data_IF_934020966970
#
_entry.id   IF_934020966970
#
_cell.length_a   1.000
_cell.length_b   1.000
_cell.length_c   1.000
_cell.angle_alpha   90.00
_cell.angle_beta   90.00
_cell.angle_gamma   90.00
#
_symmetry.space_group_name_H-M   'P 1'
#
loop_
_entity.id
_entity.type
_entity.pdbx_description
1 polymer ?
#
# COMPACT_ATOMS: atom_id res chain seq x y z
N UNK A 1 29.66 -4.27 12.18
CA UNK A 1 29.52 -3.15 10.93
C UNK A 1 30.44 -3.24 10.46
N UNK A 2 29.22 -3.21 8.97
CA UNK A 2 29.55 -3.24 7.66
C UNK A 2 28.20 -2.89 7.00
N UNK A 3 27.65 -1.73 6.98
CA UNK A 3 27.28 -0.72 6.17
C UNK A 3 27.85 -0.98 4.72
N UNK A 4 26.88 -1.26 3.70
CA UNK A 4 26.95 -1.26 2.23
C UNK A 4 27.15 0.25 2.01
N UNK A 5 28.22 0.38 1.36
CA UNK A 5 29.24 1.70 0.76
C UNK A 5 27.86 2.11 -0.02
N UNK A 6 27.72 1.37 -0.99
CA UNK A 6 26.81 2.08 -1.95
C UNK A 6 25.37 2.52 -1.37
N UNK A 7 24.65 1.81 -0.55
CA UNK A 7 23.31 2.29 0.00
C UNK A 7 23.40 3.27 0.53
N UNK A 8 24.30 3.22 1.54
CA UNK A 8 24.83 4.77 2.55
C UNK A 8 24.81 5.80 1.68
N UNK A 9 25.56 5.73 0.19
CA UNK A 9 25.68 6.79 -0.63
C UNK A 9 24.60 6.80 -1.41
N UNK A 10 23.91 6.05 -1.46
CA UNK A 10 22.15 6.41 -2.41
C UNK A 10 21.50 7.47 -1.44
N UNK A 11 21.72 6.94 0.08
CA UNK A 11 20.96 7.53 0.61
C UNK A 11 21.14 9.55 1.29
N UNK A 12 22.71 9.19 1.28
CA UNK A 12 23.03 10.36 0.93
C UNK A 12 22.87 11.31 -0.26
N UNK A 13 23.11 10.79 -1.23
CA UNK A 13 22.45 11.25 -2.31
C UNK A 13 20.93 11.65 -2.47
N UNK A 14 19.89 11.21 -2.04
CA UNK A 14 18.59 11.35 -2.01
C UNK A 14 18.48 12.59 -0.82
N UNK A 15 18.80 12.21 0.31
CA UNK A 15 18.62 13.41 1.18
C UNK A 15 18.97 15.00 0.80
N UNK A 16 20.54 14.75 0.24
CA UNK A 16 20.70 15.82 -0.19
C UNK A 16 19.95 16.58 -1.55
N UNK A 17 19.72 15.88 -2.57
CA UNK A 17 18.38 16.00 -3.64
C UNK A 17 17.41 16.76 -3.29
N UNK A 18 16.69 15.86 -1.59
CA UNK A 18 15.65 16.40 -1.03
C UNK A 18 15.70 17.99 -0.37
N UNK A 19 16.49 17.88 -0.03
CA UNK A 19 17.00 19.44 0.49
C UNK A 19 17.36 19.80 0.04
N UNK A 20 17.56 20.37 -1.20
CA UNK A 20 17.44 20.85 -2.75
C UNK A 20 18.91 21.03 -2.56
N UNK A 21 20.24 20.29 -1.96
CA UNK A 21 21.50 20.77 -2.72
C UNK A 21 21.77 19.50 -3.91
N UNK A 22 21.13 20.12 -4.92
CA UNK A 22 21.28 19.59 -6.11
C UNK A 22 22.68 19.11 -6.68
N UNK A 23 23.02 20.37 -6.71
CA UNK A 23 25.17 20.52 -6.76
C UNK A 23 25.69 19.45 -6.00
N UNK A 24 25.67 19.09 -5.00
CA UNK A 24 26.30 18.44 -4.11
C UNK A 24 25.77 17.42 -3.87
N UNK A 25 24.19 17.22 -4.30
CA UNK A 25 24.06 15.55 -4.72
C UNK A 25 24.71 14.96 -5.88
N UNK A 26 24.97 15.74 -7.08
CA UNK A 26 25.16 15.63 -8.58
C UNK A 26 26.87 15.91 -8.15
N UNK A 27 27.59 16.01 -7.02
CA UNK A 27 29.05 16.20 -7.40
C UNK A 27 29.15 14.61 -6.46
N UNK A 28 28.25 14.14 -5.01
CA UNK A 28 28.64 13.03 -5.05
C UNK A 28 28.48 11.87 -5.53
N UNK A 29 27.25 11.88 -6.11
CA UNK A 29 26.67 11.09 -7.83
C UNK A 29 28.13 11.04 -8.54
N UNK A 30 28.29 11.69 -8.95
CA UNK A 30 29.83 11.87 -10.17
C UNK A 30 30.78 11.53 -9.33
N UNK A 31 31.39 11.35 -8.38
CA UNK A 31 32.59 10.91 -7.42
C UNK A 31 32.44 9.69 -6.75
N UNK A 32 31.39 8.99 -6.27
CA UNK A 32 31.16 7.72 -5.61
C UNK A 32 30.85 6.80 -6.48
N UNK A 33 30.21 7.14 -8.17
CA UNK A 33 29.69 6.60 -9.71
C UNK A 33 28.56 5.90 -8.67
N UNK A 34 27.65 6.04 -7.65
CA UNK A 34 26.42 5.39 -7.46
C UNK A 34 25.49 6.42 -7.83
N UNK A 35 24.21 6.35 -8.65
CA UNK A 35 23.12 6.71 -8.87
C UNK A 35 21.59 6.20 -8.29
N UNK A 36 20.71 7.10 -7.89
CA UNK A 36 20.57 7.64 -7.69
C UNK A 36 19.40 6.53 -8.01
N UNK A 37 18.60 6.38 -9.52
CA UNK A 37 18.05 5.84 -10.18
C UNK A 37 18.93 5.53 -11.40
N UNK A 38 18.88 3.61 -11.86
CA UNK A 38 19.30 3.57 -12.85
C UNK A 38 18.77 4.60 -14.42
N UNK A 39 20.28 4.95 -15.56
CA UNK A 39 20.08 5.64 -16.43
C UNK A 39 18.58 5.09 -17.25
N UNK A 40 18.43 3.86 -17.25
CA UNK A 40 17.46 3.29 -17.93
C UNK A 40 16.06 3.58 -17.45
N UNK A 41 16.08 3.38 -15.89
CA UNK A 41 14.77 4.07 -15.07
C UNK A 41 14.28 5.52 -15.34
N UNK A 42 15.41 6.37 -15.37
CA UNK A 42 15.05 7.71 -15.18
C UNK A 42 14.63 8.14 -16.96
N UNK A 43 15.16 7.62 -17.89
CA UNK A 43 14.89 7.48 -19.50
C UNK A 43 13.85 6.97 -19.56
N UNK A 44 12.89 6.04 -18.77
CA UNK A 44 11.56 5.21 -19.03
C UNK A 44 10.63 6.23 -18.62
N UNK A 45 10.86 6.97 -17.25
CA UNK A 45 10.19 7.90 -16.74
C UNK A 45 10.22 9.07 -17.06
N UNK A 46 11.35 9.74 -18.13
CA UNK A 46 11.07 10.81 -18.98
C UNK A 46 10.17 10.46 -19.94
N UNK A 47 10.33 8.83 -20.02
CA UNK A 47 9.52 8.50 -21.77
C UNK A 47 8.19 9.00 -21.44
N UNK A 48 7.58 7.75 -20.38
CA UNK A 48 6.50 7.93 -19.97
C UNK A 48 5.73 9.78 -19.76
N UNK A 49 6.14 10.69 -19.05
CA UNK A 49 5.65 11.93 -19.04
C UNK A 49 5.76 12.40 -19.63
N UNK A 50 7.00 12.60 -20.57
CA UNK A 50 6.78 13.29 -22.25
C UNK A 50 5.93 12.96 -22.94
N UNK A 51 4.82 11.43 -22.73
CA UNK A 51 3.95 11.28 -23.97
C UNK A 51 4.69 10.68 -25.01
N UNK A 52 6.21 10.41 -24.33
CA UNK A 52 6.91 8.97 -26.11
C UNK A 52 6.65 7.55 -25.49
N UNK A 53 5.26 6.93 -26.07
CA UNK A 53 4.65 6.08 -25.82
C UNK A 53 5.95 5.01 -26.40
N UNK A 54 6.17 5.33 -27.94
CA UNK A 54 6.67 4.03 -28.60
C UNK A 54 8.31 4.03 -27.62
N UNK A 55 9.23 5.26 -27.13
CA UNK A 55 10.07 5.14 -26.19
C UNK A 55 10.03 4.29 -24.98
N UNK A 56 8.80 4.26 -24.38
CA UNK A 56 8.86 4.16 -22.98
C UNK A 56 8.08 2.44 -23.13
N UNK A 57 7.61 1.93 -24.74
CA UNK A 57 7.70 0.23 -24.72
C UNK A 57 9.00 -0.11 -25.20
N UNK A 58 9.77 0.61 -25.73
CA UNK A 58 11.20 -0.20 -26.53
C UNK A 58 11.84 0.02 -24.76
N UNK A 59 11.55 0.71 -23.87
CA UNK A 59 12.49 0.59 -22.78
C UNK A 59 12.09 -0.56 -21.71
N UNK A 60 10.76 -0.70 -21.57
CA UNK A 60 10.06 -1.64 -21.24
C UNK A 60 10.15 -3.37 -21.74
N UNK A 61 10.74 -3.37 -22.64
CA UNK A 61 10.70 -4.96 -23.64
C UNK A 61 11.90 -5.18 -24.15
N UNK A 62 13.08 -4.19 -23.79
CA UNK A 62 14.45 -4.28 -24.06
C UNK A 62 14.41 -4.97 -22.55
N UNK A 63 13.76 -5.36 -21.61
CA UNK A 63 14.01 -5.60 -20.44
C UNK A 63 14.55 -7.57 -20.16
N UNK A 64 15.72 -7.53 -19.84
CA UNK A 64 16.44 -8.89 -19.71
C UNK A 64 16.49 -9.59 -18.36
N UNK A 65 15.17 -10.37 -18.12
CA UNK A 65 15.14 -11.40 -16.75
C UNK A 65 16.72 -11.37 -16.78
N UNK A 66 16.44 -11.18 -14.70
CA UNK A 66 17.81 -12.14 -13.85
C UNK A 66 17.93 -13.10 -14.35
N UNK A 67 17.52 -14.20 -14.65
CA UNK A 67 17.79 -15.43 -14.86
C UNK A 67 17.95 -15.99 -16.49
N UNK A 68 17.50 -15.32 -17.75
CA UNK A 68 17.91 -15.51 -18.93
C UNK A 68 19.75 -15.49 -18.92
N UNK A 69 20.21 -16.69 -19.42
CA UNK A 69 21.95 -16.52 -19.48
C UNK A 69 22.48 -15.52 -20.04
N UNK A 70 23.78 -14.66 -19.87
CA UNK A 70 24.50 -14.18 -19.78
C UNK A 70 24.71 -13.40 -21.73
N UNK A 71 23.83 -13.44 -21.84
CA UNK A 71 23.87 -13.11 -23.83
C UNK A 71 23.07 -12.38 -24.61
N UNK A 72 22.29 -11.29 -23.97
CA UNK A 72 21.74 -10.32 -24.21
C UNK A 72 21.89 -9.13 -23.15
N UNK A 73 22.46 -8.51 -23.64
CA UNK A 73 23.00 -6.81 -23.43
C UNK A 73 21.60 -6.11 -23.65
N UNK A 74 20.22 -6.38 -23.34
CA UNK A 74 19.12 -5.51 -23.65
C UNK A 74 18.67 -3.76 -22.67
N UNK A 75 19.24 -2.68 -23.55
CA UNK A 75 19.14 -1.76 -23.11
C UNK A 75 17.83 -1.12 -22.07
N UNK A 76 17.02 -1.91 -22.06
CA UNK A 76 15.40 -2.18 -21.56
C UNK A 76 15.99 -2.44 -19.67
N UNK A 77 14.78 -1.67 -19.05
CA UNK A 77 14.31 -1.84 -17.38
C UNK A 77 14.77 -3.33 -17.00
N UNK A 78 15.88 -3.49 -16.30
CA UNK A 78 15.69 -4.83 -15.15
C UNK A 78 14.12 -4.49 -14.13
N UNK A 79 13.56 -5.85 -14.73
CA UNK A 79 12.35 -5.69 -13.81
C UNK A 79 12.04 -7.12 -13.00
N UNK A 80 11.92 -6.77 -11.60
CA UNK A 80 12.20 -8.13 -10.87
C UNK A 80 11.37 -9.39 -11.10
N UNK A 81 11.52 -10.28 -10.76
CA UNK A 81 11.48 -11.85 -10.93
C UNK A 81 9.46 -11.64 -10.49
N UNK A 82 8.69 -12.48 -11.23
CA UNK A 82 7.38 -12.12 -11.45
C UNK A 82 6.29 -11.24 -11.65
N UNK A 83 7.23 -10.10 -12.42
CA UNK A 83 6.18 -8.75 -12.82
C UNK A 83 5.51 -9.64 -13.76
N UNK A 84 4.06 -9.04 -13.77
CA UNK A 84 3.62 -9.16 -15.27
C UNK A 84 3.57 -8.17 -15.99
N UNK A 85 4.52 -8.37 -17.35
CA UNK A 85 5.09 -7.58 -18.34
C UNK A 85 3.65 -7.14 -19.00
N UNK A 86 2.31 -8.02 -19.50
CA UNK A 86 1.57 -7.57 -20.19
C UNK A 86 0.69 -6.61 -19.13
N UNK A 87 0.39 -6.80 -18.68
CA UNK A 87 -0.51 -6.12 -17.40
C UNK A 87 0.28 -4.18 -17.73
N UNK A 88 1.73 -4.72 -17.59
CA UNK A 88 2.42 -2.91 -17.50
C UNK A 88 2.18 -2.63 -18.95
N UNK A 89 2.33 -3.55 -20.24
CA UNK A 89 2.33 -2.94 -20.81
C UNK A 89 0.74 -2.79 -21.85
N UNK A 90 -0.42 -3.02 -20.92
CA UNK A 90 -1.97 -3.10 -21.52
C UNK A 90 -2.50 -1.62 -20.53
N UNK A 91 -1.42 -1.16 -19.74
CA UNK A 91 -1.57 0.19 -18.96
C UNK A 91 -1.07 1.31 -19.54
N UNK A 92 0.28 1.16 -20.23
CA UNK A 92 0.90 1.94 -21.08
C UNK A 92 -0.22 2.68 -22.56
N UNK A 93 -0.46 1.33 -22.99
CA UNK A 93 -0.71 1.27 -24.30
C UNK A 93 -2.71 1.86 -23.75
N UNK A 94 -3.10 1.76 -22.72
CA UNK A 94 -4.71 1.89 -22.65
C UNK A 94 -4.58 3.65 -21.81
N UNK A 95 -3.24 3.96 -21.67
CA UNK A 95 -2.76 5.24 -21.59
C UNK A 95 -2.73 6.43 -22.71
N UNK A 96 -1.70 5.42 -23.64
CA UNK A 96 -1.51 5.85 -24.90
C UNK A 96 -2.85 6.12 -25.94
N UNK A 97 -4.22 5.07 -25.99
CA UNK A 97 -4.59 5.26 -26.51
C UNK A 97 -5.93 6.64 -25.73
N UNK A 98 -6.18 6.64 -24.29
CA UNK A 98 -6.95 7.89 -24.39
C UNK A 98 -6.17 9.29 -24.78
N UNK A 99 -5.29 9.18 -24.61
CA UNK A 99 -4.61 10.69 -25.46
C UNK A 99 -4.73 10.71 -26.75
N UNK A 100 -4.71 9.26 -27.49
CA UNK A 100 -5.11 9.43 -28.75
C UNK A 100 -6.50 10.37 -28.98
N UNK A 101 -7.72 9.94 -27.82
CA UNK A 101 -8.85 10.04 -27.86
C UNK A 101 -8.61 11.62 -27.97
N UNK A 102 -7.96 11.96 -26.47
CA UNK A 102 -8.16 13.29 -26.12
C UNK A 102 -7.53 14.48 -27.49
N UNK A 103 -6.43 14.12 -28.39
CA UNK A 103 -6.42 14.25 -29.75
C UNK A 103 -6.95 14.61 -30.58
N UNK A 104 -8.42 13.39 -30.88
CA UNK A 104 -8.79 13.62 -31.68
C UNK A 104 -8.78 12.19 -32.73
N UNK A 105 -7.60 11.40 -32.42
CA UNK A 105 -6.91 10.73 -33.43
C UNK A 105 -7.70 9.24 -33.45
N UNK A 106 -8.75 9.41 -33.36
CA UNK A 106 -9.69 7.92 -33.62
C UNK A 106 -9.31 7.02 -34.57
N UNK A 107 -8.56 7.15 -35.63
CA UNK A 107 -8.53 5.69 -36.80
C UNK A 107 -6.63 5.62 -35.68
N UNK A 108 -5.65 6.20 -35.47
CA UNK A 108 -4.76 5.52 -34.61
C UNK A 108 -5.19 4.85 -33.31
N UNK A 109 -6.01 5.41 -32.75
CA UNK A 109 -6.55 5.41 -31.47
C UNK A 109 -7.26 3.63 -31.51
N UNK A 110 -8.55 3.36 -32.69
CA UNK A 110 -8.60 2.23 -33.18
C UNK A 110 -8.03 1.05 -33.11
N UNK A 111 -6.45 1.66 -33.90
CA UNK A 111 -5.79 0.64 -34.20
C UNK A 111 -4.88 -0.03 -32.71
N UNK A 112 -4.63 0.58 -31.98
CA UNK A 112 -4.12 0.16 -30.41
C UNK A 112 -4.89 -0.42 -30.08
N UNK A 113 -6.46 -0.12 -29.61
CA UNK A 113 -7.14 -0.93 -29.31
C UNK A 113 -7.80 -2.01 -29.71
N UNK A 114 -7.62 -2.35 -31.16
CA UNK A 114 -7.48 -3.78 -31.76
C UNK A 114 -6.86 -4.23 -31.59
N UNK A 115 -5.61 -3.67 -32.22
CA UNK A 115 -4.06 -4.53 -32.37
C UNK A 115 -3.17 -4.65 -31.46
N UNK A 116 -3.25 -3.92 -30.38
CA UNK A 116 -2.27 -3.61 -29.22
C UNK A 116 -3.06 -3.63 -27.80
N UNK A 117 -4.27 -3.80 -27.66
CA UNK A 117 -4.99 -3.80 -26.16
C UNK A 117 -5.80 -4.87 -26.32
N UNK A 118 -7.24 -5.50 -27.33
CA UNK A 118 -7.48 -6.50 -27.22
C UNK A 118 -6.29 -8.21 -27.44
N UNK A 119 -5.68 -8.17 -27.93
CA UNK A 119 -4.64 -9.46 -27.92
C UNK A 119 -4.25 -9.57 -27.11
N UNK A 120 -4.23 -8.95 -25.44
CA UNK A 120 -3.96 -9.29 -24.16
C UNK A 120 -4.75 -9.41 -23.37
N UNK A 121 -5.69 -9.87 -23.61
CA UNK A 121 -7.08 -10.18 -23.24
C UNK A 121 -7.23 -10.12 -21.46
N UNK A 122 -6.70 -8.52 -21.23
CA UNK A 122 -7.08 -8.29 -20.18
C UNK A 122 -8.83 -7.64 -19.63
N UNK A 123 -9.15 -8.19 -18.58
CA UNK A 123 -10.45 -7.56 -17.77
C UNK A 123 -9.92 -6.23 -17.89
N UNK A 124 -11.56 -5.05 -18.60
CA UNK A 124 -11.23 -3.88 -18.88
C UNK A 124 -10.76 -3.31 -20.57
N UNK A 125 -10.73 -4.50 -21.75
CA UNK A 125 -9.99 -3.84 -23.07
C UNK A 125 -11.86 -3.56 -23.45
N UNK A 126 -12.68 -4.59 -22.81
CA UNK A 126 -13.91 -3.98 -23.46
C UNK A 126 -14.45 -2.59 -23.04
N UNK A 127 -14.71 -2.58 -21.62
CA UNK A 127 -14.77 -1.11 -21.46
C UNK A 127 -13.85 0.22 -21.68
N UNK A 128 -13.60 -0.38 -22.57
CA UNK A 128 -12.18 1.21 -23.89
C UNK A 128 -13.20 0.87 -25.20
N UNK A 129 -14.18 0.44 -25.66
CA UNK A 129 -14.72 0.21 -26.36
C UNK A 129 -15.64 1.32 -26.65
N UNK A 130 -16.46 1.41 -25.65
CA UNK A 130 -17.57 2.90 -25.46
C UNK A 130 -17.10 4.15 -25.68
N UNK A 131 -15.27 4.19 -25.26
CA UNK A 131 -14.85 5.43 -25.49
C UNK A 131 -14.39 6.39 -27.04
N UNK A 132 -14.55 5.72 -27.59
CA UNK A 132 -14.61 5.68 -29.08
C UNK A 132 -15.82 6.48 -29.76
N UNK A 133 -16.80 5.98 -29.52
CA UNK A 133 -17.94 6.74 -29.32
C UNK A 133 -18.20 8.35 -29.06
N UNK A 134 -17.73 8.81 -27.93
CA UNK A 134 -17.12 10.03 -27.59
C UNK A 134 -16.97 11.25 -28.47
N UNK A 135 -17.68 12.34 -28.46
CA UNK A 135 -17.57 13.21 -29.28
C UNK A 135 -16.93 14.50 -29.34
N UNK A 136 -16.41 14.71 -27.65
CA UNK A 136 -15.49 15.64 -27.03
C UNK A 136 -14.46 14.77 -26.11
N UNK A 137 -13.29 15.46 -26.28
CA UNK A 137 -12.41 15.38 -25.47
C UNK A 137 -12.99 15.04 -23.67
N UNK A 138 -13.78 15.89 -23.28
CA UNK A 138 -14.30 16.24 -21.99
C UNK A 138 -15.14 15.02 -21.62
N UNK A 139 -16.17 14.52 -22.50
CA UNK A 139 -16.47 13.12 -22.52
C UNK A 139 -15.81 11.80 -22.62
N UNK A 140 -14.94 12.09 -23.22
CA UNK A 140 -13.64 10.77 -22.85
C UNK A 140 -13.28 10.82 -21.23
N UNK A 141 -12.43 12.13 -20.73
CA UNK A 141 -12.90 12.39 -19.50
C UNK A 141 -13.55 12.17 -18.58
N UNK A 142 -14.96 12.01 -18.78
CA UNK A 142 -15.67 12.25 -18.04
C UNK A 142 -15.69 9.89 -17.60
N UNK A 143 -16.29 10.07 -19.07
CA UNK A 143 -16.57 8.25 -18.75
C UNK A 143 -15.55 7.70 -18.58
N UNK A 144 -14.28 8.17 -18.81
CA UNK A 144 -13.11 7.22 -18.54
C UNK A 144 -12.47 7.46 -16.81
N UNK A 145 -12.93 8.56 -16.11
CA UNK A 145 -12.56 8.87 -15.08
C UNK A 145 -11.08 9.50 -14.93
N UNK A 146 -10.53 9.89 -15.88
CA UNK A 146 -9.39 10.03 -16.20
C UNK A 146 -9.30 11.94 -16.89
N UNK A 147 -7.79 12.56 -16.40
CA UNK A 147 -8.09 13.83 -16.01
C UNK A 147 -7.32 14.28 -17.48
N UNK A 148 -6.84 13.63 -18.08
CA UNK A 148 -6.23 14.14 -19.41
C UNK A 148 -4.35 14.27 -19.43
N UNK A 149 -4.19 14.16 -20.65
CA UNK A 149 -2.64 13.88 -21.05
C UNK A 149 -2.10 15.61 -20.29
N UNK A 150 -2.17 16.45 -19.81
CA UNK A 150 -1.69 17.11 -19.11
C UNK A 150 -2.05 17.10 -17.94
N UNK A 151 -2.87 16.35 -17.05
CA UNK A 151 -3.06 16.28 -15.78
C UNK A 151 -2.12 15.57 -15.24
N UNK A 152 -2.43 14.49 -13.99
CA UNK A 152 -1.79 13.91 -13.29
C UNK A 152 -1.62 12.68 -13.99
N UNK A 153 -2.95 12.04 -14.84
CA UNK A 153 -2.75 10.62 -15.43
C UNK A 153 -1.28 10.15 -15.53
N UNK A 154 -0.33 10.62 -15.78
CA UNK A 154 1.08 10.19 -16.30
C UNK A 154 1.94 9.62 -15.28
N UNK A 155 1.50 10.52 -14.14
CA UNK A 155 2.37 10.04 -12.69
C UNK A 155 1.70 9.45 -12.08
N UNK A 156 0.27 8.91 -12.47
CA UNK A 156 -0.58 8.06 -11.61
C UNK A 156 -0.24 6.93 -12.41
N UNK A 157 -0.11 6.44 -13.58
CA UNK A 157 0.79 5.46 -14.68
C UNK A 157 1.84 5.04 -14.29
N UNK A 158 3.00 5.79 -13.88
CA UNK A 158 4.15 5.68 -13.14
C UNK A 158 3.99 4.61 -11.74
N UNK A 159 3.07 5.65 -10.81
CA UNK A 159 2.64 4.60 -9.50
C UNK A 159 2.23 3.44 -9.53
N UNK A 160 1.23 3.78 -11.07
CA UNK A 160 0.61 2.05 -10.88
C UNK A 160 1.86 1.16 -11.67
N UNK A 161 2.31 1.71 -12.45
CA UNK A 161 3.74 0.67 -13.19
C UNK A 161 4.61 0.17 -11.98
N UNK A 162 5.09 0.69 -11.39
CA UNK A 162 6.14 0.40 -9.99
C UNK A 162 5.26 -0.27 -9.02
N UNK A 163 3.79 -0.24 -8.81
CA UNK A 163 3.34 -1.05 -8.04
C UNK A 163 3.15 -2.58 -8.30
N UNK A 164 2.93 -2.62 -10.01
CA UNK A 164 2.48 -3.87 -10.98
C UNK A 164 3.85 -4.98 -10.49
N UNK A 165 4.99 -4.43 -9.86
CA UNK A 165 5.73 -5.59 -9.77
C UNK A 165 6.02 -6.38 -8.12
N UNK A 166 5.68 -5.84 -7.26
CA UNK A 166 5.70 -5.69 -5.27
C UNK A 166 4.19 -6.75 -5.44
N UNK A 167 3.26 -6.22 -5.75
CA UNK A 167 2.11 -6.71 -5.29
C UNK A 167 1.50 -8.52 -5.31
N UNK A 168 2.55 -9.33 -5.30
CA UNK A 168 2.59 -11.15 -4.92
C UNK A 168 3.53 -11.42 -4.02
N UNK A 169 4.34 -10.05 -3.33
CA UNK A 169 5.28 -10.76 -2.41
C UNK A 169 5.04 -9.53 -1.28
N UNK A 170 5.71 -10.19 -0.21
CA UNK A 170 5.72 -9.72 1.23
C UNK A 170 7.61 -9.47 1.56
N UNK A 171 8.44 -8.36 1.41
CA UNK A 171 9.75 -8.26 1.48
C UNK A 171 10.16 -7.99 3.07
N UNK A 172 10.66 -8.99 3.33
CA UNK A 172 11.21 -8.69 4.60
C UNK A 172 12.57 -7.95 5.16
N UNK A 173 12.55 -7.18 5.53
CA UNK A 173 14.18 -6.43 5.92
C UNK A 173 14.65 -6.33 7.00
N UNK A 174 16.14 -6.65 7.38
CA UNK A 174 16.99 -6.29 8.35
C UNK A 174 17.14 -5.06 8.79
N UNK A 175 16.35 -4.75 10.42
CA UNK A 175 16.56 -3.21 10.58
C UNK A 175 17.92 -3.07 11.21
N UNK A 176 19.06 -3.87 11.35
CA UNK A 176 20.28 -3.88 11.78
C UNK A 176 21.61 -3.56 10.43
N UNK A 177 21.33 -4.13 9.63
CA UNK A 177 21.82 -4.13 8.50
C UNK A 177 21.36 -3.27 6.87
N UNK A 178 20.23 -3.55 7.29
CA UNK A 178 19.23 -2.74 6.00
C UNK A 178 19.35 -3.63 4.89
N UNK A 179 19.36 -5.33 5.10
CA UNK A 179 19.44 -5.91 4.15
C UNK A 179 17.95 -6.35 4.02
N UNK A 180 17.49 -7.23 3.01
CA UNK A 180 16.95 -8.02 2.47
C UNK A 180 17.07 -9.44 3.49
N UNK A 181 16.15 -9.64 4.68
CA UNK A 181 15.95 -10.76 5.06
C UNK A 181 15.53 -12.22 4.62
N UNK A 182 13.76 -11.76 4.22
CA UNK A 182 12.97 -12.54 3.34
C UNK A 182 12.35 -11.66 2.24
N UNK A 183 11.68 -12.48 1.55
CA UNK A 183 10.67 -12.53 0.06
C UNK A 183 9.83 -13.68 0.85
N UNK A 184 8.64 -13.55 1.26
CA UNK A 184 7.50 -13.99 1.22
C UNK A 184 6.41 -14.36 0.00
N UNK A 185 6.49 -15.15 -0.64
CA UNK A 185 6.26 -15.15 -2.14
C UNK A 185 4.50 -15.81 -2.20
N UNK A 186 4.20 -16.35 -3.45
CA UNK A 186 2.49 -16.84 -3.36
C UNK A 186 1.52 -15.88 -3.04
N UNK A 187 1.51 -14.93 -2.47
CA UNK A 187 0.50 -14.19 -1.86
C UNK A 187 -0.41 -13.32 -3.07
N UNK A 188 -0.83 -14.41 -3.96
CA UNK A 188 -1.81 -14.06 -5.30
C UNK A 188 -2.92 -12.79 -4.90
N UNK A 189 -2.78 -11.97 -5.42
CA UNK A 189 -3.37 -10.84 -5.91
C UNK A 189 -3.22 -10.15 -5.01
N UNK A 190 -2.17 -9.21 -3.55
CA UNK A 190 -2.00 -8.32 -3.06
C UNK A 190 -2.34 -8.91 -1.72
N UNK A 191 -1.53 -8.16 -0.79
CA UNK A 191 -1.84 -8.37 0.70
C UNK A 191 -2.63 -7.01 1.52
N UNK A 192 -3.42 -7.42 1.85
CA UNK A 192 -4.26 -6.48 2.26
C UNK A 192 -3.38 -5.85 3.78
N UNK A 193 -3.13 -6.70 4.53
CA UNK A 193 -1.81 -6.66 5.79
C UNK A 193 -1.66 -7.60 6.44
N UNK A 194 -1.04 -7.38 7.17
CA UNK A 194 0.39 -7.91 8.09
C UNK A 194 0.58 -7.89 9.98
N UNK A 195 0.93 -8.67 10.59
CA UNK A 195 0.88 -8.37 11.59
C UNK A 195 1.90 -8.98 12.47
N UNK A 196 2.58 -9.51 13.20
CA UNK A 196 3.82 -9.55 13.88
C UNK A 196 3.47 -10.54 15.09
N UNK A 197 4.11 -11.43 15.86
CA UNK A 197 3.99 -11.80 17.01
C UNK A 197 4.55 -10.98 17.96
N UNK A 198 4.03 -10.42 19.30
CA UNK A 198 5.10 -10.14 20.11
C UNK A 198 6.31 -10.00 20.07
N UNK A 199 6.65 -11.42 19.97
CA UNK A 199 8.02 -12.31 20.30
C UNK A 199 8.97 -12.35 18.79
N UNK A 200 8.62 -11.51 17.70
CA UNK A 200 8.95 -11.60 16.29
C UNK A 200 9.48 -12.68 15.56
N UNK A 201 9.26 -13.76 16.36
CA UNK A 201 8.85 -15.02 15.60
C UNK A 201 8.03 -15.40 14.20
N UNK A 202 7.42 -14.73 14.05
CA UNK A 202 6.19 -15.14 13.41
C UNK A 202 5.43 -14.08 12.52
N UNK A 203 4.71 -14.12 11.63
CA UNK A 203 3.91 -13.20 10.96
C UNK A 203 2.96 -14.01 10.52
N UNK A 204 1.73 -12.97 10.41
CA UNK A 204 0.37 -13.36 9.42
C UNK A 204 -0.10 -11.88 9.15
N UNK A 205 0.07 -12.78 7.33
CA UNK A 205 -0.43 -11.94 6.16
C UNK A 205 -1.75 -12.39 5.35
N UNK A 206 -2.33 -11.13 5.69
CA UNK A 206 -3.83 -11.09 4.90
C UNK A 206 -3.97 -10.89 3.29
N UNK A 207 -4.22 -12.36 2.89
CA UNK A 207 -4.34 -12.20 1.32
C UNK A 207 -5.71 -11.56 0.63
N UNK A 208 -5.43 -10.97 -0.55
CA UNK A 208 -6.30 -11.07 -0.93
C UNK A 208 -7.27 -12.18 -1.96
N UNK A 209 -6.62 -12.92 -2.02
CA UNK A 209 -7.18 -14.29 -2.49
C UNK A 209 -8.07 -15.07 -1.57
N UNK A 210 -8.15 -14.28 -0.27
CA UNK A 210 -9.12 -14.89 0.94
C UNK A 210 -8.58 -15.95 1.82
N UNK A 211 -7.14 -16.42 1.45
CA UNK A 211 -6.00 -16.97 2.75
C UNK A 211 -5.56 -16.06 3.12
N UNK A 212 -5.25 -16.43 4.67
CA UNK A 212 -4.54 -15.96 5.12
C UNK A 212 -3.29 -17.25 5.88
N UNK A 213 -2.52 -16.60 5.81
CA UNK A 213 -0.92 -17.38 5.78
C UNK A 213 -0.08 -16.92 7.33
N UNK A 214 0.45 -18.17 7.91
CA UNK A 214 1.60 -17.95 8.87
C UNK A 214 2.55 -18.28 8.67
N UNK A 215 3.85 -17.07 9.00
CA UNK A 215 5.00 -17.41 7.95
C UNK A 215 6.02 -17.58 9.74
N UNK A 216 6.92 -18.63 9.73
CA UNK A 216 7.93 -18.51 10.42
C UNK A 216 9.14 -17.60 10.11
N UNK A 217 9.22 -16.64 10.84
CA UNK A 217 10.44 -15.61 10.61
C UNK A 217 12.00 -16.00 11.13
N UNK A 218 11.84 -17.31 11.71
CA UNK A 218 13.72 -18.13 11.77
C UNK A 218 13.84 -18.29 10.38
N UNK A 219 13.15 -18.95 9.33
CA UNK A 219 13.26 -19.73 8.34
C UNK A 219 12.72 -19.10 6.92
N UNK A 220 12.14 -17.95 6.92
CA UNK A 220 11.53 -17.24 6.10
C UNK A 220 10.35 -18.11 5.29
N UNK A 221 9.88 -19.56 5.91
CA UNK A 221 8.78 -20.33 5.57
C UNK A 221 6.90 -20.24 5.99
N UNK A 222 6.38 -20.44 4.63
CA UNK A 222 4.92 -20.61 5.26
C UNK A 222 4.67 -21.51 6.16
N UNK A 223 4.08 -21.93 7.13
CA UNK A 223 3.88 -22.66 8.65
C UNK A 223 2.56 -23.37 8.12
N UNK A 224 1.41 -22.01 8.09
CA UNK A 224 0.06 -22.76 7.95
C UNK A 224 -0.39 -21.53 6.63
N UNK A 225 -1.33 -22.30 6.25
CA UNK A 225 -2.28 -21.80 5.55
C UNK A 225 -3.73 -22.26 6.11
N UNK A 226 -4.42 -20.72 6.24
CA UNK A 226 -5.77 -20.97 6.89
C UNK A 226 -6.95 -21.32 5.84
N UNK A 227 -8.16 -21.58 6.45
CA UNK A 227 -9.32 -21.70 5.46
C UNK A 227 -9.71 -20.73 4.86
N UNK A 228 -9.91 -21.10 3.63
CA UNK A 228 -10.28 -20.03 2.14
C UNK A 228 -11.53 -19.36 2.91
N UNK A 229 -11.31 -17.85 2.71
CA UNK A 229 -12.23 -16.84 2.88
C UNK A 229 -13.48 -16.68 1.87
N UNK A 230 -14.56 -16.26 1.86
CA UNK A 230 -15.36 -16.66 0.95
C UNK A 230 -15.33 -14.87 -0.18
N UNK A 231 -14.20 -13.80 0.34
CA UNK A 231 -14.07 -12.75 0.71
C UNK A 231 -12.42 -12.40 0.93
N UNK A 232 -12.09 -11.27 0.72
CA UNK A 232 -10.86 -11.29 0.97
C UNK A 232 -10.91 -10.81 2.53
N UNK A 233 -9.19 -10.56 2.75
CA UNK A 233 -9.47 -10.48 4.55
C UNK A 233 -8.29 -9.23 4.38
N UNK A 234 -8.56 -8.24 5.27
CA UNK A 234 -8.50 -7.00 5.22
C UNK A 234 -7.67 -6.66 6.25
N UNK A 235 -7.83 -7.29 7.32
CA UNK A 235 -6.82 -6.51 8.52
C UNK A 235 -6.90 -7.75 9.60
N UNK A 236 -5.15 -7.58 9.85
CA UNK A 236 -4.89 -8.73 11.16
C UNK A 236 -4.31 -8.13 12.39
N UNK A 237 -4.57 -8.41 13.31
CA UNK A 237 -3.68 -7.85 14.58
C UNK A 237 -3.51 -9.58 15.63
N UNK A 238 -2.49 -9.20 16.19
CA UNK A 238 -1.62 -10.50 17.22
C UNK A 238 -2.44 -10.12 18.44
N UNK A 239 -2.50 -11.30 19.39
CA UNK A 239 -3.00 -11.00 20.42
C UNK A 239 -1.38 -11.13 21.48
N UNK A 240 -1.81 -10.39 22.62
CA UNK A 240 -0.27 -9.84 23.08
C UNK A 240 -0.07 -11.01 24.38
N UNK A 241 -0.72 -12.52 24.28
CA UNK A 241 -0.28 -13.75 24.48
C UNK A 241 0.48 -14.22 23.61
N UNK A 242 0.65 -13.34 22.50
CA UNK A 242 1.42 -14.41 21.70
C UNK A 242 1.15 -16.02 20.89
N UNK A 243 -0.21 -15.98 21.08
CA UNK A 243 -0.69 -17.83 21.32
C UNK A 243 -1.92 -17.60 20.01
N UNK A 244 -2.48 -16.38 19.64
CA UNK A 244 -3.32 -16.23 18.89
C UNK A 244 -3.46 -14.65 18.00
N UNK A 245 -4.27 -15.00 17.01
CA UNK A 245 -4.43 -13.55 16.69
C UNK A 245 -5.88 -13.86 15.69
N UNK A 246 -6.15 -12.26 15.18
CA UNK A 246 -7.35 -12.00 15.27
C UNK A 246 -6.95 -11.86 13.57
N UNK A 247 -8.32 -11.83 12.58
CA UNK A 247 -8.23 -11.65 11.58
C UNK A 247 -9.98 -11.00 11.14
N UNK A 248 -9.96 -9.98 10.34
CA UNK A 248 -10.77 -8.92 9.62
C UNK A 248 -11.08 -9.40 8.22
N UNK A 249 -12.28 -9.67 7.73
CA UNK A 249 -12.52 -9.95 5.94
C UNK A 249 -13.89 -9.16 6.37
N UNK A 250 -14.17 -9.41 5.04
CA UNK A 250 -15.10 -8.82 4.36
C UNK A 250 -16.78 -9.71 3.85
N UNK A 251 -15.89 -11.00 4.74
CA UNK A 251 -17.08 -12.18 4.01
C UNK A 251 -17.78 -12.17 5.48
N UNK A 252 -19.02 -11.92 5.05
CA UNK A 252 -19.90 -11.12 6.50
C UNK A 252 -20.49 -12.44 7.65
N UNK A 253 -19.75 -13.86 7.52
CA UNK A 253 -20.21 -14.55 8.02
C UNK A 253 -19.16 -15.24 8.57
N UNK A 254 -17.83 -14.84 8.24
CA UNK A 254 -16.45 -15.29 9.19
C UNK A 254 -16.13 -13.45 9.13
N UNK A 255 -16.29 -13.17 9.30
CA UNK A 255 -15.98 -10.99 9.19
C UNK A 255 -15.17 -10.86 10.49
N UNK A 256 -15.16 -11.27 11.08
CA UNK A 256 -14.21 -11.38 12.57
C UNK A 256 -13.88 -12.77 13.19
N UNK A 257 -12.59 -13.39 13.66
CA UNK A 257 -12.38 -14.44 13.88
C UNK A 257 -10.86 -14.31 14.82
N UNK A 258 -10.94 -14.90 15.62
CA UNK A 258 -9.45 -15.45 16.31
C UNK A 258 -9.37 -16.80 16.04
N UNK A 259 -8.01 -16.92 15.82
CA UNK A 259 -7.43 -18.05 14.99
C UNK A 259 -6.25 -18.38 15.94
N UNK A 260 -5.38 -19.99 16.22
CA UNK A 260 -4.34 -19.89 17.08
C UNK A 260 -3.30 -19.86 15.91
N UNK A 261 -2.34 -20.30 16.36
CA UNK A 261 -0.77 -20.87 15.70
C UNK A 261 -0.72 -22.08 14.74
N UNK A 262 -2.00 -23.03 14.93
CA UNK A 262 -2.23 -23.94 14.42
C UNK A 262 -2.81 -24.50 13.11
N UNK A 263 -3.50 -23.09 12.97
CA UNK A 263 -4.59 -23.06 11.88
C UNK A 263 -6.24 -23.04 12.03
N UNK A 264 -6.07 -23.30 13.90
CA UNK A 264 -7.61 -23.84 13.83
C UNK A 264 -8.69 -22.63 14.53
N UNK A 265 -9.67 -22.33 13.95
CA UNK A 265 -10.73 -21.11 14.01
C UNK A 265 -10.73 -21.22 15.65
N UNK A 266 -10.39 -20.47 16.63
CA UNK A 266 -10.80 -20.76 18.05
C UNK A 266 -12.28 -19.61 18.27
N UNK A 267 -12.40 -18.79 17.58
CA UNK A 267 -13.78 -18.21 17.98
C UNK A 267 -14.30 -17.20 17.02
N UNK A 268 -15.77 -16.77 16.42
CA UNK A 268 -16.24 -16.15 15.64
C UNK A 268 -16.93 -15.21 16.49
N UNK A 269 -16.82 -13.70 16.30
CA UNK A 269 -17.53 -12.99 16.73
C UNK A 269 -18.65 -12.41 16.08
N UNK A 270 -19.42 -11.69 17.07
CA UNK A 270 -21.01 -11.49 16.93
C UNK A 270 -21.65 -10.88 16.18
N UNK A 271 -20.87 -9.77 15.79
CA UNK A 271 -21.24 -8.88 14.15
C UNK A 271 -21.01 -9.40 13.03
N UNK A 272 -22.02 -9.14 12.32
CA UNK A 272 -22.24 -9.92 10.92
C UNK A 272 -21.68 -8.86 9.83
N UNK A 273 -20.85 -7.61 10.23
CA UNK A 273 -20.65 -6.73 9.28
C UNK A 273 -19.46 -6.74 8.26
N UNK A 274 -18.91 -5.83 7.32
CA UNK A 274 -17.84 -6.24 6.61
C UNK A 274 -16.63 -5.78 7.73
N UNK A 275 -15.57 -6.18 8.13
CA UNK A 275 -14.43 -5.52 9.11
C UNK A 275 -13.66 -5.13 8.05
N UNK A 276 -13.32 -3.99 8.35
CA UNK A 276 -12.59 -2.97 7.43
C UNK A 276 -10.59 -2.91 7.88
N UNK A 277 -10.91 -2.77 9.19
CA UNK A 277 -9.79 -2.83 10.09
C UNK A 277 -9.90 -3.05 11.72
N UNK A 278 -8.57 -3.11 12.15
CA UNK A 278 -8.32 -3.87 13.61
C UNK A 278 -7.35 -3.19 14.23
N UNK A 279 -7.58 -3.16 15.83
CA UNK A 279 -6.48 -2.87 16.30
C UNK A 279 -6.77 -3.97 18.22
N UNK A 280 -6.05 -4.11 18.52
CA UNK A 280 -5.77 -4.63 19.51
C UNK A 280 -5.24 -4.34 20.55
N UNK A 281 -5.68 -3.71 21.99
CA UNK A 281 -4.95 -3.00 23.11
C UNK A 281 -3.44 -4.29 23.74
N UNK A 282 -2.42 -3.49 24.09
CA UNK A 282 -1.46 -4.31 24.37
C UNK A 282 -1.87 -5.21 25.61
N UNK A 283 -2.99 -4.64 26.22
CA UNK A 283 -3.07 -5.36 27.98
C UNK A 283 -3.87 -6.65 27.52
N UNK A 284 -4.51 -6.27 26.45
CA UNK A 284 -5.20 -7.68 25.81
C UNK A 284 -6.73 -7.60 26.45
N UNK A 285 -7.20 -6.10 26.62
CA UNK A 285 -8.58 -5.74 26.96
C UNK A 285 -9.49 -5.57 26.18
N UNK A 286 -9.12 -4.82 24.96
CA UNK A 286 -9.92 -4.04 24.22
C UNK A 286 -9.74 -4.22 22.38
N UNK A 287 -10.45 -4.71 21.72
CA UNK A 287 -10.78 -5.46 20.28
C UNK A 287 -11.55 -4.31 19.79
N UNK A 288 -10.98 -3.34 18.95
CA UNK A 288 -11.73 -2.68 18.36
C UNK A 288 -11.88 -3.23 16.48
N UNK A 289 -13.23 -2.82 16.21
CA UNK A 289 -13.40 -3.54 15.01
C UNK A 289 -14.15 -2.50 13.96
N UNK A 290 -13.45 -1.76 13.07
CA UNK A 290 -14.01 -1.04 11.52
C UNK A 290 -15.08 -1.73 10.91
N UNK A 291 -15.98 -1.27 10.57
CA UNK A 291 -16.97 -1.34 9.77
C UNK A 291 -17.09 -0.85 8.13
N UNK A 292 -17.49 -1.33 7.31
CA UNK A 292 -18.08 -0.77 6.40
C UNK A 292 -19.16 0.53 6.09
N UNK A 293 -19.92 0.39 7.33
CA UNK A 293 -20.74 1.32 7.18
C UNK A 293 -20.68 2.59 8.25
N UNK A 294 -19.04 2.94 8.46
CA UNK A 294 -19.32 4.34 9.23
C UNK A 294 -19.16 3.84 10.60
N UNK A 295 -19.28 2.28 11.14
CA UNK A 295 -19.53 1.85 12.42
C UNK A 295 -18.02 1.40 13.53
N UNK A 296 -17.98 1.82 14.60
CA UNK A 296 -16.58 0.92 15.40
C UNK A 296 -17.54 0.35 16.23
N UNK A 297 -17.07 -1.09 16.41
CA UNK A 297 -17.63 -1.57 17.62
C UNK A 297 -16.27 -2.48 18.54
N UNK A 298 -16.38 -1.80 19.49
CA UNK A 298 -15.72 -2.09 21.22
C UNK A 298 -16.00 -3.48 21.75
N UNK A 299 -15.13 -4.27 21.68
CA UNK A 299 -15.64 -6.01 22.27
C UNK A 299 -14.34 -5.77 23.30
N UNK A 300 -14.35 -6.92 24.89
CA UNK A 300 -13.62 -6.96 25.81
C UNK A 300 -13.31 -8.30 24.99
N UNK A 301 -11.81 -8.35 24.68
CA UNK A 301 -11.04 -9.05 24.50
C UNK A 301 -11.15 -10.56 25.12
N UNK A 302 -10.91 -10.54 26.26
CA UNK A 302 -11.07 -11.68 27.22
C UNK A 302 -12.28 -12.40 27.45
N UNK A 303 -13.54 -12.04 27.35
CA UNK A 303 -14.72 -12.12 27.59
C UNK A 303 -15.37 -12.67 26.36
N UNK A 304 -15.00 -11.69 25.48
CA UNK A 304 -15.53 -11.96 23.76
C UNK A 304 -17.10 -11.64 23.85
N UNK A 305 -17.39 -10.49 24.60
CA UNK A 305 -18.36 -9.50 24.11
C UNK A 305 -18.12 -7.99 23.83
N UNK A 306 -19.48 -7.87 23.14
CA UNK A 306 -19.46 -6.88 22.34
C UNK A 306 -19.94 -5.81 23.65
N UNK A 307 -19.30 -4.81 23.99
CA UNK A 307 -19.26 -3.41 25.05
C UNK A 307 -20.03 -2.39 24.61
N UNK A 308 -19.72 -1.84 23.22
CA UNK A 308 -20.54 -0.90 22.59
C UNK A 308 -20.25 -1.12 20.89
N UNK A 309 -21.00 -0.22 20.45
CA UNK A 309 -21.05 0.13 19.21
C UNK A 309 -20.99 1.89 18.83
N UNK A 310 -19.98 2.66 18.38
CA UNK A 310 -19.99 3.84 17.72
C UNK A 310 -20.27 4.25 16.64
N UNK A 311 -20.99 4.97 16.55
CA UNK A 311 -21.81 5.84 14.55
C UNK A 311 -20.68 6.88 14.53
N UNK A 312 -19.54 7.04 13.69
CA UNK A 312 -19.49 8.44 13.10
C UNK A 312 -19.93 8.55 12.51
N UNK A 313 -19.39 10.08 12.38
CA UNK A 313 -20.30 11.28 11.32
C UNK A 313 -19.39 11.12 9.63
N UNK A 314 -18.23 10.36 9.89
CA UNK A 314 -17.59 10.11 8.45
C UNK A 314 -17.37 9.35 8.30
N UNK A 315 -16.61 8.08 7.34
CA UNK A 315 -16.48 6.87 7.48
C UNK A 315 -14.78 6.61 7.77
N UNK A 316 -14.34 6.13 8.56
CA UNK A 316 -13.37 5.85 9.30
C UNK A 316 -12.45 5.01 8.23
N UNK A 317 -11.02 5.21 7.69
CA UNK A 317 -10.03 4.93 7.37
C UNK A 317 -9.17 3.90 8.03
N UNK A 318 -8.98 4.12 9.34
CA UNK A 318 -8.35 3.32 9.96
C UNK A 318 -8.31 3.56 11.50
N UNK A 319 -8.09 2.40 12.26
CA UNK A 319 -7.81 2.53 13.77
C UNK A 319 -6.81 1.91 14.62
N UNK A 320 -6.13 2.78 15.59
CA UNK A 320 -5.06 1.88 16.24
C UNK A 320 -5.13 3.01 17.41
N UNK A 321 -4.68 1.54 18.67
CA UNK A 321 -4.76 1.84 19.82
C UNK A 321 -3.43 2.33 20.17
N UNK A 322 -3.03 3.08 21.63
CA UNK A 322 -2.30 3.55 22.69
C UNK A 322 -1.93 2.69 23.09
N UNK A 323 -0.29 2.58 23.44
CA UNK A 323 0.57 1.43 24.43
C UNK A 323 0.13 1.54 25.63
N UNK A 324 -0.42 2.72 26.39
CA UNK A 324 -1.76 2.10 27.39
C UNK A 324 -2.64 2.17 27.51
N UNK A 325 -3.26 1.38 26.38
CA UNK A 325 -4.41 0.80 26.36
C UNK A 325 -5.72 1.71 26.70
N UNK A 326 -5.67 2.95 26.55
CA UNK A 326 -6.87 4.09 26.68
C UNK A 326 -7.50 4.65 25.94
N UNK A 327 -6.27 5.18 25.27
CA UNK A 327 -7.09 6.12 23.92
C UNK A 327 -6.87 5.06 22.49
N UNK A 328 -8.06 5.94 21.86
CA UNK A 328 -8.19 4.73 20.51
C UNK A 328 -8.41 6.65 19.02
N UNK A 329 -7.59 6.15 18.47
CA UNK A 329 -7.38 6.94 17.40
C UNK A 329 -8.16 6.41 16.31
N UNK A 330 -9.11 7.63 15.58
CA UNK A 330 -10.01 7.22 14.64
C UNK A 330 -9.11 7.79 13.46
N UNK A 331 -9.30 7.26 12.27
CA UNK A 331 -8.69 8.38 10.86
C UNK A 331 -9.98 8.53 10.50
N UNK A 332 -10.25 9.10 9.46
CA UNK A 332 -11.60 9.39 9.00
C UNK A 332 -11.36 9.89 7.80
N UNK A 333 -11.84 9.87 6.47
CA UNK A 333 -12.27 9.93 5.25
C UNK A 333 -12.22 11.68 5.02
N UNK A 334 -12.62 12.04 5.89
CA UNK A 334 -12.67 14.12 5.90
C UNK A 334 -11.55 14.61 6.19
N UNK A 335 -10.18 13.85 6.53
CA UNK A 335 -9.08 14.64 6.14
C UNK A 335 -9.07 15.29 8.02
N UNK A 336 -9.76 14.17 9.06
CA UNK A 336 -9.53 14.41 10.57
C UNK A 336 -9.45 13.17 10.88
N UNK A 337 -8.26 13.14 11.72
CA UNK A 337 -7.83 11.89 12.60
C UNK A 337 -8.42 12.27 14.13
N UNK A 338 -9.00 11.95 14.92
CA UNK A 338 -9.90 11.92 16.36
C UNK A 338 -9.53 10.94 16.85
N UNK A 339 -9.20 11.06 18.87
CA UNK A 339 -8.45 10.37 19.36
C UNK A 339 -10.04 10.41 20.65
N UNK A 340 -10.19 8.74 21.04
CA UNK A 340 -11.04 9.29 21.97
C UNK A 340 -10.47 8.07 23.26
N UNK A 341 -11.26 8.35 24.50
CA UNK A 341 -11.01 7.70 25.86
C UNK A 341 -12.08 6.12 25.26
N UNK A 342 -11.09 5.40 25.14
CA UNK A 342 -11.96 3.93 24.86
C UNK A 342 -13.19 3.54 26.15
N UNK A 343 -12.65 3.17 27.53
CA UNK A 343 -13.56 3.38 28.74
C UNK A 343 -15.00 4.24 28.15
N UNK A 344 -14.74 5.38 28.37
CA UNK A 344 -15.68 6.96 28.71
C UNK A 344 -16.22 7.27 27.32
N UNK A 345 -15.93 7.06 26.21
CA UNK A 345 -16.24 7.24 24.88
C UNK A 345 -16.24 8.34 24.98
N UNK A 346 -15.09 9.58 25.05
CA UNK A 346 -14.75 10.94 25.38
C UNK A 346 -14.07 11.24 24.01
N UNK A 347 -14.31 12.15 23.35
CA UNK A 347 -13.42 13.06 22.46
C UNK A 347 -12.19 13.78 23.42
N UNK A 348 -10.87 13.33 23.02
CA UNK A 348 -10.07 13.74 23.89
C UNK A 348 -8.98 15.19 23.04
N UNK A 349 -8.79 14.32 21.41
CA UNK A 349 -8.07 15.18 20.47
C UNK A 349 -8.56 15.26 19.22
N UNK A 350 -8.54 16.05 17.86
CA UNK A 350 -8.61 16.31 16.99
C UNK A 350 -6.68 16.58 16.23
N UNK A 351 -6.63 16.41 15.26
CA UNK A 351 -5.80 16.11 14.52
C UNK A 351 -6.34 16.14 12.80
N UNK A 352 -5.59 17.57 12.41
CA UNK A 352 -6.59 18.17 10.95
C UNK A 352 -5.12 18.27 10.20
N UNK A 353 -4.85 18.17 8.75
CA UNK A 353 -3.75 18.86 8.11
C UNK A 353 -3.80 17.51 6.47
N UNK A 354 -3.98 16.57 7.11
CA UNK A 354 -3.59 15.33 5.99
C UNK A 354 -5.22 15.75 5.50
N UNK A 355 -5.02 15.29 3.79
CA UNK A 355 -6.53 15.33 2.74
C UNK A 355 -7.10 13.55 3.08
N UNK A 356 -7.92 13.14 3.46
CA UNK A 356 -8.18 12.10 3.53
C UNK A 356 -9.20 11.74 2.50
N UNK A 357 -9.20 10.97 1.76
CA UNK A 357 -10.02 10.61 -0.02
C UNK A 357 -9.94 9.03 0.45
N UNK A 358 -10.89 8.14 -1.15
CA UNK A 358 -10.83 7.01 -1.40
C UNK A 358 -10.15 5.70 -1.01
N UNK A 359 -9.01 5.87 -0.40
CA UNK A 359 -7.62 5.04 -0.05
C UNK A 359 -7.80 4.59 1.18
N UNK A 360 -7.74 3.39 1.89
CA UNK A 360 -7.07 3.10 3.39
C UNK A 360 -6.43 3.76 3.63
N UNK A 361 -6.09 5.08 4.87
CA UNK A 361 -4.70 5.42 5.26
C UNK A 361 -4.69 5.01 6.83
N UNK A 362 -3.76 4.03 7.00
CA UNK A 362 -3.64 3.76 8.28
C UNK A 362 -3.01 4.98 9.17
N UNK A 363 -3.24 5.16 10.28
CA UNK A 363 -2.90 6.48 11.01
C UNK A 363 -2.02 5.73 12.77
N UNK A 364 -1.15 5.96 13.46
CA UNK A 364 -0.59 5.50 14.34
C UNK A 364 0.07 6.54 15.38
N UNK A 365 0.22 6.12 16.70
CA UNK A 365 0.46 6.70 17.18
C UNK A 365 2.30 6.53 17.16
N UNK A 366 3.14 7.57 17.23
CA UNK A 366 4.46 7.98 17.39
C UNK A 366 4.99 8.98 18.66
N UNK A 367 6.48 8.75 18.58
CA UNK A 367 6.86 8.97 19.33
C UNK A 367 7.37 7.91 20.87
N UNK A 368 8.58 8.28 21.37
CA UNK A 368 8.56 7.45 23.12
C UNK A 368 7.88 7.51 24.13
N UNK A 369 6.81 8.71 24.14
CA UNK A 369 5.73 8.64 24.51
C UNK A 369 4.34 8.96 23.99
N UNK A 370 4.00 8.29 22.40
CA UNK A 370 2.97 8.25 21.59
C UNK A 370 2.77 10.32 21.99
N UNK A 371 3.56 10.65 21.48
CA UNK A 371 3.27 12.50 21.22
C UNK A 371 2.78 13.35 20.31
N UNK A 372 3.12 12.37 19.44
CA UNK A 372 2.76 13.09 17.82
C UNK A 372 1.63 11.70 17.15
N UNK A 373 0.70 12.09 16.01
CA UNK A 373 0.69 11.04 15.26
C UNK A 373 0.86 11.17 14.27
N UNK A 374 1.40 9.99 13.32
CA UNK A 374 1.67 10.11 12.06
C UNK A 374 0.72 9.69 11.25
N UNK A 375 0.12 10.38 9.64
CA UNK A 375 -0.55 9.61 9.06
C UNK A 375 -0.32 9.65 7.64
N UNK A 376 -0.81 8.99 6.87
CA UNK A 376 -0.76 9.21 5.08
C UNK A 376 -1.86 10.19 4.83
N UNK A 377 -1.82 10.79 3.32
CA UNK A 377 -2.54 11.78 2.78
C UNK A 377 -2.46 11.37 1.54
N UNK A 378 -3.83 11.51 0.61
CA UNK A 378 -4.06 11.37 -0.63
C UNK A 378 -3.76 12.29 -1.49
N UNK A 379 -3.22 13.77 -0.95
CA UNK A 379 -2.93 14.69 -1.77
C UNK A 379 -2.65 14.75 -2.86
N UNK A 380 -1.95 15.48 -4.33
CA UNK A 380 -1.30 14.89 -5.16
C UNK A 380 0.15 14.52 -4.90
N UNK A 381 1.12 13.66 -5.86
CA UNK A 381 2.32 12.75 -6.08
C UNK A 381 3.25 14.32 -5.66
N UNK A 382 2.95 15.87 -5.42
CA UNK A 382 3.93 16.57 -4.73
C UNK A 382 3.38 17.30 -3.50
N UNK A 383 2.58 16.29 -2.82
CA UNK A 383 2.34 16.75 -1.27
C UNK A 383 1.92 15.67 -0.73
N UNK A 384 3.34 14.92 0.25
CA UNK A 384 3.70 15.00 1.28
C UNK A 384 3.16 13.93 2.47
N UNK A 385 3.82 13.64 3.14
CA UNK A 385 3.14 12.55 4.25
C UNK A 385 3.15 13.38 4.85
N UNK A 386 2.15 13.14 6.40
CA UNK A 386 2.09 14.44 7.28
C UNK A 386 2.72 13.64 9.06
N UNK A 387 3.21 14.44 9.45
CA UNK A 387 3.52 14.13 10.73
C UNK A 387 2.66 15.59 11.58
N UNK A 388 1.40 15.14 12.25
CA UNK A 388 0.97 16.23 13.33
C UNK A 388 1.16 15.76 14.15
N UNK A 389 2.33 16.79 14.76
CA UNK A 389 2.63 16.76 16.61
C UNK A 389 1.49 18.13 16.81
N UNK A 390 0.91 17.93 17.58
CA UNK A 390 -0.29 18.69 18.72
C UNK A 390 -0.07 20.23 18.68
N UNK A 391 1.28 20.71 18.05
CA UNK A 391 1.50 22.15 18.00
C UNK A 391 2.45 22.36 16.66
N UNK A 392 2.45 21.57 15.46
CA UNK A 392 3.42 21.66 14.67
C UNK A 392 3.25 20.27 13.60
N UNK A 393 3.29 20.87 12.01
CA UNK A 393 3.12 19.43 11.11
C UNK A 393 4.29 19.78 10.21
N UNK A 394 4.95 18.67 10.25
CA UNK A 394 5.96 18.72 9.27
C UNK A 394 5.72 17.28 8.02
N UNK A 395 6.21 17.77 6.96
CA UNK A 395 6.10 17.23 5.94
C UNK A 395 7.08 16.39 5.27
N UNK A 396 6.92 14.81 5.29
CA UNK A 396 7.70 14.13 4.26
C UNK A 396 7.91 14.29 2.87
N UNK A 397 8.42 14.33 1.83
CA UNK A 397 7.95 14.04 0.28
C UNK A 397 8.46 12.78 0.30
N UNK A 398 7.07 12.32 -1.25
CA UNK A 398 7.03 10.86 -1.23
C UNK A 398 5.79 10.54 -1.32
N UNK A 399 5.50 9.57 -1.79
CA UNK A 399 4.02 8.73 -2.41
C UNK A 399 2.76 8.13 -1.47
N UNK A 400 2.03 8.39 -2.22
CA UNK A 400 0.65 7.78 -1.23
C UNK A 400 1.25 6.46 0.08
N UNK A 401 1.44 7.25 1.01
CA UNK A 401 1.80 6.77 2.35
C UNK A 401 0.22 6.30 3.26
N UNK A 402 0.24 4.31 2.40
CA UNK A 402 -0.63 3.66 3.35
C UNK A 402 -0.37 3.60 4.64
N UNK A 403 0.91 3.61 5.44
CA UNK A 403 1.51 3.19 6.81
C UNK A 403 2.18 3.72 7.33
N UNK A 404 2.53 4.16 8.33
CA UNK A 404 3.47 4.71 8.99
C UNK A 404 4.05 3.64 10.39
N UNK A 405 4.70 3.36 10.86
CA UNK A 405 4.92 2.68 12.10
C UNK A 405 6.04 3.72 12.80
N UNK A 406 6.13 4.08 14.31
CA UNK A 406 6.84 4.03 14.73
C UNK A 406 7.80 2.87 15.55
N UNK A 407 8.85 3.24 15.50
CA UNK A 407 9.87 2.08 16.04
C UNK A 407 10.32 3.18 17.89
N UNK A 408 10.09 2.56 18.65
CA UNK A 408 10.45 2.87 19.86
C UNK A 408 11.73 3.42 20.63
N UNK A 409 12.41 2.03 19.77
CA UNK A 409 13.66 2.10 20.55
C UNK A 409 14.82 2.70 19.67
N UNK A 410 14.30 2.81 18.37
CA UNK A 410 15.54 3.39 17.79
C UNK A 410 14.87 4.62 17.06
N UNK A 411 13.96 5.35 17.28
CA UNK A 411 13.18 6.58 16.41
C UNK A 411 12.86 6.49 15.24
N UNK A 412 12.73 5.55 14.83
CA UNK A 412 12.33 5.44 13.63
C UNK A 412 10.89 5.18 12.72
N UNK A 413 10.93 5.82 11.80
CA UNK A 413 9.54 5.67 10.93
C UNK A 413 9.67 4.62 9.79
N UNK A 414 9.04 3.74 9.73
CA UNK A 414 8.73 2.83 8.71
C UNK A 414 7.37 3.50 7.80
N UNK A 415 7.45 3.95 6.44
CA UNK A 415 6.73 4.51 5.22
C UNK A 415 6.33 3.39 4.51
N UNK A 416 5.11 2.50 4.13
CA UNK A 416 4.53 1.35 3.51
C UNK A 416 3.64 2.54 2.23
N UNK A 417 4.10 2.38 1.02
CA UNK A 417 3.31 2.83 -0.23
C UNK A 417 2.34 2.21 -0.63
N UNK A 418 1.13 2.44 -1.11
CA UNK A 418 0.51 1.71 -2.48
C UNK A 418 -0.93 2.56 -2.46
N UNK A 419 -1.74 1.51 -3.09
CA UNK A 419 -3.36 2.06 -3.14
C UNK A 419 -3.89 0.72 -2.60
N UNK A 420 -4.37 1.13 -1.63
CA UNK A 420 -5.66 -0.16 -0.99
C UNK A 420 -7.33 0.68 -1.21
N UNK A 421 -8.34 0.39 -2.05
CA UNK A 421 -10.14 0.83 -1.78
C UNK A 421 -10.68 -0.11 -0.82
N UNK A 422 -10.99 0.62 0.14
CA UNK A 422 -12.30 -0.51 0.66
C UNK A 422 -13.52 -0.01 0.37
N UNK A 423 -14.44 -1.32 -0.06
CA UNK A 423 -15.22 -1.80 -0.61
C UNK A 423 -15.56 -1.66 -2.11
N UNK A 424 -14.63 -1.19 -2.95
CA UNK A 424 -14.36 -1.65 -4.26
C UNK A 424 -13.47 -3.08 -4.47
N UNK A 425 -14.01 -3.92 -3.50
CA UNK A 425 -12.40 -5.63 -3.80
C UNK A 425 -12.92 -6.55 -4.47
N UNK A 426 -13.90 -6.28 -5.43
CA UNK A 426 -14.67 -6.87 -6.54
C UNK A 426 -14.59 -6.88 -8.24
N UNK A 427 -14.26 -5.11 -8.04
CA UNK A 427 -14.10 -4.81 -9.94
C UNK A 427 -12.72 -3.99 -9.87
N UNK A 428 -11.50 -4.17 -10.68
CA UNK A 428 -10.22 -3.49 -10.82
C UNK A 428 -9.55 -3.08 -9.63
N UNK A 429 -7.92 -2.91 -9.99
CA UNK A 429 -6.78 -3.11 -10.52
C UNK A 429 -5.75 -2.78 -9.82
N UNK A 430 -5.20 -2.72 -8.48
CA UNK A 430 -4.26 -2.43 -8.08
C UNK A 430 -3.38 -3.51 -7.01
N UNK A 431 -2.53 -3.87 -6.82
CA UNK A 431 -2.07 -5.15 -6.07
C UNK A 431 -1.45 -4.40 -5.19
N UNK A 432 -1.57 -4.40 -4.14
CA UNK A 432 -0.70 -3.66 -3.07
C UNK A 432 -0.05 -4.08 -2.08
N UNK A 433 1.22 -3.73 -2.40
CA UNK A 433 2.50 -4.71 -1.65
C UNK A 433 2.85 -4.02 -0.33
N UNK A 434 3.03 -5.10 0.81
CA UNK A 434 3.16 -4.92 1.68
C UNK A 434 4.65 -5.05 2.32
N UNK A 435 5.45 -4.49 2.56
CA UNK A 435 6.52 -4.28 3.28
C UNK A 435 6.23 -4.55 4.90
N UNK A 436 7.63 -4.86 5.48
CA UNK A 436 7.38 -5.31 6.84
C UNK A 436 9.19 -5.71 7.33
N UNK A 437 9.55 -5.25 8.39
CA UNK A 437 10.98 -5.22 9.00
C UNK A 437 10.91 -6.39 10.08
N UNK A 438 12.25 -6.92 9.96
CA UNK A 438 12.61 -7.95 11.23
C UNK A 438 13.71 -7.39 11.89
N UNK A 439 13.47 -7.40 13.31
CA UNK A 439 14.55 -7.15 14.36
C UNK A 439 16.10 -7.67 13.88
#
# INVERSE_FOLDING_TARGET
>A
MGHDREEVTRLMIQALSEMGYQSAAENLSRESGYELESPTVAAFRAAVLSGKWTEAEQLLFGAATAGDGANRAGNGLVLAEGVDRDDMRFRIRQQKFLELLEQGDYRPALTVLRNELTPLNRNGAESLSPLIMCRSPDDVKAKAAWDGAHGESRHNLLSQLSSCGSGDKVFIWDMETFGLAFSLADLKGGVGNIAWSPDDTMLVTCGRDGYARIWDMTTGTEVHRLEHFSEPISSCVWAPDGRSFVLGAFDRERSLCTWNLRGEKLHTWSKKNRTEDLALSADGRWLVAMDDENHIHVYDFATKSLKYDMELPSRPTSVSITKDSKYLLVNKQDGEARVFDIATRTFVQKYKGHSGGEYLIRSDFGGANENFVISGSEADIRSQSWMVTGHGVMRWPGALLIRAYWHPAEMTVQLDYGRIRPGYFNRQRTKPSESAWVR
#
